data_IF_882941626302
#
_entry.id   IF_882941626302
#
_cell.length_a   1.000
_cell.length_b   1.000
_cell.length_c   1.000
_cell.angle_alpha   90.00
_cell.angle_beta   90.00
_cell.angle_gamma   90.00
#
_symmetry.space_group_name_H-M   'P 1'
#
loop_
_entity.id
_entity.type
_entity.pdbx_description
1 polymer ?
#
# COMPACT_ATOMS: atom_id res chain seq x y z
N UNK A 1 -11.03 61.78 -16.57
CA UNK A 1 -10.27 60.89 -15.98
C UNK A 1 -9.79 59.59 -16.57
N UNK A 2 -8.52 59.89 -16.75
CA UNK A 2 -8.02 58.41 -18.15
C UNK A 2 -7.67 57.23 -17.11
N UNK A 3 -8.56 55.82 -17.25
CA UNK A 3 -8.72 54.89 -17.21
C UNK A 3 -7.10 54.20 -17.43
N UNK A 4 -6.20 54.08 -16.24
CA UNK A 4 -5.57 53.50 -16.57
C UNK A 4 -5.42 51.81 -16.32
N UNK A 5 -5.30 51.31 -17.59
CA UNK A 5 -5.38 49.85 -17.17
C UNK A 5 -4.44 49.19 -16.83
N UNK A 6 -4.62 48.91 -15.66
CA UNK A 6 -3.42 47.91 -14.25
C UNK A 6 -3.20 46.93 -15.04
N UNK A 7 -1.85 46.83 -15.44
CA UNK A 7 -1.60 45.25 -15.69
C UNK A 7 -1.30 44.41 -14.57
N UNK A 8 -2.21 44.02 -13.95
CA UNK A 8 -1.24 43.04 -13.45
C UNK A 8 -0.52 42.03 -13.20
N UNK A 9 -0.09 41.74 -12.57
CA UNK A 9 1.40 40.61 -12.95
C UNK A 9 0.99 39.37 -12.66
N UNK A 10 1.39 38.07 -13.82
CA UNK A 10 0.79 36.86 -14.08
C UNK A 10 0.47 36.10 -13.06
N UNK A 11 1.77 36.71 -12.23
CA UNK A 11 2.05 35.58 -10.97
C UNK A 11 1.19 36.24 -9.64
N UNK A 12 0.32 37.19 -9.60
CA UNK A 12 -0.18 37.88 -8.36
C UNK A 12 -1.55 37.19 -8.38
N UNK A 13 -2.23 37.01 -9.50
CA UNK A 13 -4.05 36.39 -9.53
C UNK A 13 -3.56 34.90 -9.34
N UNK A 14 -2.39 34.40 -9.50
CA UNK A 14 -2.07 32.86 -9.47
C UNK A 14 -2.14 32.96 -7.45
N UNK A 15 -1.26 33.74 -7.41
CA UNK A 15 -0.83 33.93 -5.66
C UNK A 15 -2.64 33.93 -4.76
N UNK A 16 -3.32 35.15 -5.29
CA UNK A 16 -4.43 35.42 -4.49
C UNK A 16 -5.49 34.13 -4.91
N UNK A 17 -5.29 33.47 -6.35
CA UNK A 17 -6.45 32.31 -6.07
C UNK A 17 -6.18 30.97 -4.95
N UNK A 18 -4.57 31.00 -5.18
CA UNK A 18 -4.03 30.01 -4.04
C UNK A 18 -4.28 30.24 -2.55
N UNK A 19 -4.23 31.67 -2.23
CA UNK A 19 -5.04 32.15 -1.25
C UNK A 19 -6.37 31.56 -0.83
N UNK A 20 -7.67 31.74 -1.76
CA UNK A 20 -8.35 31.87 -1.39
C UNK A 20 -8.84 29.90 -1.70
N UNK A 21 -8.24 29.15 -2.35
CA UNK A 21 -7.96 27.46 -2.17
C UNK A 21 -8.04 27.38 -0.73
N UNK A 22 -6.55 28.06 -0.58
CA UNK A 22 -6.09 27.13 0.43
C UNK A 22 -7.02 27.55 1.99
N UNK A 23 -7.86 28.76 2.26
CA UNK A 23 -8.59 29.27 2.95
C UNK A 23 -10.48 28.46 3.03
N UNK A 24 -10.53 27.91 1.59
CA UNK A 24 -11.87 27.02 1.36
C UNK A 24 -11.32 25.57 1.42
N UNK A 25 -10.31 24.87 1.61
CA UNK A 25 -9.82 23.70 1.87
C UNK A 25 -9.58 23.73 3.57
N UNK A 26 -9.03 24.45 4.04
CA UNK A 26 -9.33 24.28 5.10
C UNK A 26 -10.60 24.67 6.32
N UNK A 27 -11.54 25.56 5.15
CA UNK A 27 -12.55 25.39 6.37
C UNK A 27 -13.31 23.99 5.97
N UNK A 28 -13.63 23.27 4.66
CA UNK A 28 -14.03 22.42 4.85
C UNK A 28 -13.46 20.88 5.19
N UNK A 29 -11.87 20.79 5.46
CA UNK A 29 -11.45 20.24 6.52
C UNK A 29 -11.38 20.35 8.15
N UNK A 30 -12.04 21.64 8.12
CA UNK A 30 -12.39 22.09 9.69
C UNK A 30 -13.85 21.27 9.98
N UNK A 31 -14.62 21.43 9.04
CA UNK A 31 -15.90 21.02 9.12
C UNK A 31 -16.02 20.00 8.87
N UNK A 32 -15.18 18.93 8.17
CA UNK A 32 -15.25 17.28 8.48
C UNK A 32 -14.68 17.08 9.61
N UNK A 33 -13.23 17.67 10.48
CA UNK A 33 -13.45 16.99 11.39
C UNK A 33 -14.23 17.21 12.78
N UNK A 34 -14.65 18.38 12.44
CA UNK A 34 -15.88 18.63 14.03
C UNK A 34 -16.72 17.80 13.49
N UNK A 35 -16.96 16.79 12.54
CA UNK A 35 -18.25 15.81 12.36
C UNK A 35 -17.59 14.75 13.08
N UNK A 36 -16.14 14.67 13.17
CA UNK A 36 -15.65 13.12 13.66
C UNK A 36 -15.23 13.44 15.17
N UNK A 37 -15.38 14.88 15.52
CA UNK A 37 -15.10 15.25 16.78
C UNK A 37 -16.77 14.99 17.35
N UNK A 38 -18.07 15.38 16.49
CA UNK A 38 -19.06 15.27 17.31
C UNK A 38 -19.94 13.71 17.33
N UNK A 39 -19.31 13.16 16.19
CA UNK A 39 -19.15 11.87 15.93
C UNK A 39 -18.95 10.55 17.56
N UNK A 40 -17.71 11.17 17.83
CA UNK A 40 -16.70 10.95 19.12
C UNK A 40 -17.62 11.30 20.48
N UNK A 41 -17.89 12.56 20.48
CA UNK A 41 -18.45 12.74 21.95
C UNK A 41 -19.72 12.23 22.04
N UNK A 42 -20.47 11.92 20.82
CA UNK A 42 -21.91 11.03 21.03
C UNK A 42 -21.49 9.77 21.09
N UNK A 43 -20.70 9.20 20.74
CA UNK A 43 -20.22 7.81 20.88
C UNK A 43 -19.80 7.94 23.07
N UNK A 44 -18.81 8.93 23.12
CA UNK A 44 -18.32 9.00 24.77
C UNK A 44 -19.78 9.39 25.61
N UNK A 45 -20.77 10.32 25.11
CA UNK A 45 -21.60 10.51 25.86
C UNK A 45 -22.30 9.21 26.17
N UNK A 46 -22.84 8.28 25.11
CA UNK A 46 -23.50 6.88 25.29
C UNK A 46 -23.16 5.98 25.92
N UNK A 47 -21.78 6.24 25.78
CA UNK A 47 -20.82 4.58 26.01
C UNK A 47 -20.93 4.97 28.39
N UNK A 48 -21.26 6.30 28.36
CA UNK A 48 -20.82 7.29 29.76
C UNK A 48 -22.18 6.88 30.78
N UNK A 49 -23.50 6.43 29.82
CA UNK A 49 -24.79 6.72 30.13
C UNK A 49 -24.93 5.42 30.10
N UNK A 50 -24.36 4.10 29.24
CA UNK A 50 -24.67 3.02 29.90
C UNK A 50 -24.14 2.57 30.90
N UNK A 51 -22.71 2.96 31.38
CA UNK A 51 -22.24 2.77 32.40
C UNK A 51 -22.87 3.20 33.83
N UNK A 52 -23.72 4.05 33.80
CA UNK A 52 -24.60 4.66 34.99
C UNK A 52 -26.18 3.61 35.14
N UNK A 53 -26.34 2.83 33.93
CA UNK A 53 -27.34 1.49 33.91
C UNK A 53 -27.25 0.57 33.73
N UNK A 54 -26.83 0.08 34.95
CA UNK A 54 -26.51 -1.53 35.41
C UNK A 54 -26.77 -2.29 34.59
N UNK A 55 -25.21 -2.84 34.04
CA UNK A 55 -25.28 -4.44 33.41
C UNK A 55 -25.99 -5.14 32.79
N UNK A 56 -27.10 -4.76 31.69
CA UNK A 56 -27.74 -5.29 31.08
C UNK A 56 -27.33 -4.67 29.58
N UNK A 57 -26.56 -5.53 28.78
CA UNK A 57 -26.88 -5.40 27.61
C UNK A 57 -28.06 -4.79 26.59
N UNK A 58 -29.39 -5.25 27.03
CA UNK A 58 -30.53 -5.00 26.16
C UNK A 58 -31.04 -3.46 26.99
N UNK A 59 -30.45 -2.65 28.16
CA UNK A 59 -30.26 -1.58 28.29
C UNK A 59 -29.75 -0.65 27.09
N UNK A 60 -28.45 -0.81 26.52
CA UNK A 60 -27.72 -0.27 25.90
C UNK A 60 -28.17 -0.78 24.60
N UNK A 61 -29.01 -1.27 24.10
CA UNK A 61 -29.81 -1.67 22.92
C UNK A 61 -30.75 -0.33 22.92
N UNK A 62 -31.98 -0.73 24.32
CA UNK A 62 -33.15 0.50 23.98
C UNK A 62 -32.72 1.96 24.23
N UNK A 63 -31.66 2.41 24.87
CA UNK A 63 -30.81 3.62 24.50
C UNK A 63 -30.69 4.04 23.41
N UNK A 64 -29.91 3.25 22.41
CA UNK A 64 -29.58 3.51 21.40
C UNK A 64 -30.41 3.45 20.46
N UNK A 65 -31.63 2.51 20.42
CA UNK A 65 -33.04 2.43 20.07
C UNK A 65 -33.91 4.03 19.67
N UNK A 66 -34.10 4.09 21.16
CA UNK A 66 -34.96 5.99 21.75
C UNK A 66 -33.99 7.04 21.20
N UNK A 67 -32.92 6.95 20.86
CA UNK A 67 -31.83 8.03 20.77
C UNK A 67 -31.79 8.22 18.87
N UNK A 68 -31.87 7.20 18.74
CA UNK A 68 -32.48 7.55 17.37
C UNK A 68 -33.56 7.78 16.74
N UNK A 69 -34.79 7.02 17.31
CA UNK A 69 -35.96 7.55 17.19
C UNK A 69 -36.15 9.17 17.35
N UNK A 70 -35.29 9.48 18.29
CA UNK A 70 -35.50 11.19 19.00
C UNK A 70 -34.77 12.32 17.71
N UNK A 71 -33.57 11.33 17.82
CA UNK A 71 -32.86 12.50 16.67
C UNK A 71 -32.76 12.32 15.10
N UNK A 72 -33.20 11.14 14.31
CA UNK A 72 -33.56 11.02 13.15
C UNK A 72 -34.33 11.56 12.51
N UNK A 73 -35.23 11.80 13.42
CA UNK A 73 -36.40 12.88 12.08
C UNK A 73 -35.71 13.83 12.49
N UNK A 74 -34.93 14.73 13.35
CA UNK A 74 -34.88 15.94 13.36
C UNK A 74 -33.64 16.22 12.56
N UNK A 75 -32.68 15.65 12.28
CA UNK A 75 -31.01 15.53 12.21
C UNK A 75 -30.91 14.91 11.18
N UNK A 76 -32.09 13.36 10.54
CA UNK A 76 -31.62 13.16 9.12
C UNK A 76 -30.47 11.74 10.07
N UNK A 77 -30.53 10.65 8.53
CA UNK A 77 -30.11 9.45 8.91
C UNK A 77 -28.44 9.23 9.16
N UNK A 78 -28.10 10.74 9.28
CA UNK A 78 -26.40 10.64 10.40
C UNK A 78 -26.72 10.72 11.33
N UNK A 79 -28.23 10.54 11.87
CA UNK A 79 -28.18 9.79 13.69
C UNK A 79 -29.03 8.84 13.80
N UNK A 80 -29.32 7.68 12.85
CA UNK A 80 -29.88 6.78 13.09
C UNK A 80 -29.37 5.55 13.83
N UNK A 81 -29.89 4.39 14.33
CA UNK A 81 -29.49 3.35 15.35
C UNK A 81 -27.92 3.13 15.02
N UNK A 82 -27.80 2.44 13.72
CA UNK A 82 -26.49 2.33 13.00
C UNK A 82 -25.07 3.16 13.41
N UNK A 83 -25.60 4.77 13.00
CA UNK A 83 -24.45 5.52 13.18
C UNK A 83 -23.81 5.77 14.77
N UNK A 84 -25.28 5.79 15.70
CA UNK A 84 -25.46 5.67 17.12
C UNK A 84 -24.36 4.61 17.38
N UNK A 85 -24.57 3.23 17.16
CA UNK A 85 -23.97 2.59 17.42
C UNK A 85 -22.30 2.20 16.94
N UNK A 86 -21.94 2.46 15.62
CA UNK A 86 -20.56 2.97 15.26
C UNK A 86 -20.15 4.31 16.10
N UNK A 87 -20.62 5.14 16.52
CA UNK A 87 -20.49 6.59 17.60
C UNK A 87 -19.50 5.64 18.66
N UNK A 88 -20.60 4.92 19.15
CA UNK A 88 -20.13 4.34 20.87
C UNK A 88 -19.07 3.20 20.63
N UNK A 89 -19.18 2.59 19.48
CA UNK A 89 -17.91 1.91 18.79
C UNK A 89 -16.54 2.53 18.66
N UNK A 90 -16.64 3.94 17.86
CA UNK A 90 -15.41 4.72 18.00
C UNK A 90 -14.84 5.24 18.73
N UNK A 91 -16.01 5.45 19.58
CA UNK A 91 -14.86 6.63 21.63
C UNK A 91 -14.71 5.11 21.72
N UNK A 92 -14.84 3.39 22.07
CA UNK A 92 -14.30 2.62 22.62
C UNK A 92 -12.72 2.02 21.37
N UNK A 93 -12.92 2.31 20.42
CA UNK A 93 -11.68 2.09 19.76
C UNK A 93 -10.79 2.91 19.61
N UNK A 94 -10.95 4.85 19.95
CA UNK A 94 -10.34 5.55 20.46
C UNK A 94 -10.77 6.45 21.65
N UNK A 95 -10.13 5.86 22.72
CA UNK A 95 -10.83 6.49 23.55
C UNK A 95 -10.22 7.88 24.39
N UNK A 96 -9.41 8.40 23.43
CA UNK A 96 -8.60 9.59 22.98
C UNK A 96 -8.85 10.62 22.39
N UNK A 97 -9.93 11.76 22.43
CA UNK A 97 -10.05 12.23 21.20
C UNK A 97 -8.77 13.33 20.54
N UNK A 98 -7.46 13.52 21.42
CA UNK A 98 -6.35 14.02 20.72
C UNK A 98 -5.71 12.93 19.94
N UNK A 99 -5.86 11.81 19.93
CA UNK A 99 -4.70 10.86 18.74
C UNK A 99 -5.73 11.37 17.36
N UNK A 100 -6.83 11.26 17.08
CA UNK A 100 -7.70 11.65 16.00
C UNK A 100 -7.15 12.37 14.95
N UNK A 101 -6.72 12.14 14.05
CA UNK A 101 -6.37 12.69 13.23
C UNK A 101 -7.24 13.34 11.98
N UNK A 102 -6.85 14.71 11.95
CA UNK A 102 -7.46 15.97 11.44
C UNK A 102 -7.82 15.36 10.31
N UNK A 103 -6.95 15.12 9.63
CA UNK A 103 -6.78 14.71 7.97
C UNK A 103 -7.85 13.96 7.47
N UNK A 104 -8.66 12.65 8.49
CA UNK A 104 -9.51 12.09 8.39
C UNK A 104 -10.82 12.08 8.34
N UNK A 105 -11.50 12.09 7.58
CA UNK A 105 -13.01 12.81 7.80
C UNK A 105 -13.99 11.04 8.50
N UNK A 106 -15.17 11.50 8.97
CA UNK A 106 -16.23 10.27 9.54
C UNK A 106 -16.03 8.90 8.83
N UNK A 107 -16.39 8.99 7.11
CA UNK A 107 -16.37 8.29 6.63
C UNK A 107 -15.03 7.13 6.48
N UNK A 108 -13.76 7.55 6.87
CA UNK A 108 -12.80 7.28 6.72
C UNK A 108 -12.74 6.39 8.03
N UNK A 109 -13.14 7.19 8.88
CA UNK A 109 -13.04 6.28 10.61
C UNK A 109 -13.94 4.87 10.47
N UNK A 110 -15.35 5.28 10.00
CA UNK A 110 -16.41 4.32 9.82
C UNK A 110 -15.77 3.02 9.45
N UNK A 111 -14.38 3.12 8.49
CA UNK A 111 -14.12 2.02 7.74
C UNK A 111 -13.25 1.51 8.99
N UNK A 112 -11.65 2.57 9.16
CA UNK A 112 -10.80 2.22 10.06
C UNK A 112 -11.97 1.36 11.44
N UNK A 113 -13.03 1.61 12.25
CA UNK A 113 -13.54 1.33 13.21
C UNK A 113 -13.96 -0.33 13.35
N UNK A 114 -14.51 -0.51 11.70
CA UNK A 114 -14.99 -1.96 11.49
C UNK A 114 -13.52 -3.07 11.58
N UNK A 115 -12.16 -2.33 11.20
CA UNK A 115 -11.06 -3.69 11.40
C UNK A 115 -11.10 -3.80 12.78
N UNK A 116 -11.31 -4.77 13.51
CA UNK A 116 -10.81 -5.27 14.81
C UNK A 116 -9.66 -5.69 15.03
N UNK A 117 -8.40 -6.23 14.13
CA UNK A 117 -6.99 -6.01 14.77
C UNK A 117 -6.73 -4.26 15.14
N UNK A 118 -5.87 -4.07 15.85
CA UNK A 118 -5.34 -3.26 16.21
C UNK A 118 -4.17 -2.23 15.44
N UNK A 119 -3.27 -3.74 14.99
CA UNK A 119 -2.10 -3.04 14.06
C UNK A 119 -2.59 -2.70 12.90
N UNK A 120 -3.68 -3.39 12.34
CA UNK A 120 -3.97 -3.50 10.85
C UNK A 120 -4.24 -2.06 11.00
N UNK A 121 -5.58 -1.67 11.84
CA UNK A 121 -6.03 -0.39 11.57
C UNK A 121 -5.22 0.65 11.59
N UNK A 122 -4.26 0.49 12.63
CA UNK A 122 -3.06 1.51 13.00
C UNK A 122 -2.40 1.50 11.58
N UNK A 123 -1.77 0.65 11.36
CA UNK A 123 -1.50 0.42 9.70
C UNK A 123 -2.16 1.79 8.44
N UNK A 124 -3.44 1.18 8.55
CA UNK A 124 -4.55 1.46 7.47
C UNK A 124 -4.86 3.32 8.07
N UNK A 125 -4.41 3.72 9.15
CA UNK A 125 -5.01 4.47 9.21
C UNK A 125 -3.57 5.37 9.07
N UNK A 126 -2.58 5.60 9.52
CA UNK A 126 -1.13 5.84 9.00
C UNK A 126 -0.64 5.69 7.78
N UNK A 127 -1.16 4.81 6.66
CA UNK A 127 -1.17 5.26 5.33
C UNK A 127 -2.44 5.87 4.84
N UNK A 128 -3.23 5.97 5.23
CA UNK A 128 -4.31 6.85 4.94
C UNK A 128 -4.15 8.04 5.19
N UNK A 129 -3.28 8.99 6.19
CA UNK A 129 -2.60 10.10 6.41
C UNK A 129 -1.41 10.38 5.05
N UNK A 130 -0.76 9.63 5.48
CA UNK A 130 0.49 9.56 4.70
C UNK A 130 0.51 9.75 3.15
N UNK A 131 -0.67 9.05 2.44
CA UNK A 131 -0.92 9.31 1.15
C UNK A 131 -2.22 10.04 0.66
N UNK A 132 -2.71 10.31 1.73
CA UNK A 132 -3.86 11.34 1.50
C UNK A 132 -4.89 10.79 1.04
N UNK A 133 -5.55 8.77 1.06
CA UNK A 133 -6.57 8.62 0.68
C UNK A 133 -7.41 8.74 0.51
N UNK A 134 -8.35 8.71 -0.41
CA UNK A 134 -10.14 8.94 -0.34
C UNK A 134 -10.69 7.68 0.56
N UNK A 135 -11.80 7.76 1.16
CA UNK A 135 -12.54 6.45 1.78
C UNK A 135 -12.23 5.68 0.26
N UNK A 136 -12.67 5.59 -1.09
CA UNK A 136 -12.78 4.98 -1.75
C UNK A 136 -11.10 3.88 -1.70
N UNK A 137 -10.31 4.56 -1.79
CA UNK A 137 -8.29 4.17 -2.17
C UNK A 137 -8.49 3.24 -0.84
N UNK A 138 -8.81 4.34 0.69
CA UNK A 138 -8.83 3.21 1.49
C UNK A 138 -9.28 1.66 1.63
N UNK A 139 -11.05 1.46 1.17
CA UNK A 139 -11.65 0.62 1.11
C UNK A 139 -10.82 -0.25 0.15
N UNK A 140 -10.41 0.20 -1.27
CA UNK A 140 -9.30 -0.87 -2.23
C UNK A 140 -8.07 -1.37 -1.50
N UNK A 141 -7.80 -0.43 -0.45
CA UNK A 141 -6.44 -0.95 -0.02
C UNK A 141 -6.48 -2.14 1.32
N UNK A 142 -7.44 -1.88 2.17
CA UNK A 142 -8.08 -3.21 2.75
C UNK A 142 -8.87 -3.84 2.16
N UNK A 143 -9.71 -4.03 1.08
CA UNK A 143 -10.24 -5.25 0.64
C UNK A 143 -9.16 -6.12 -0.48
N UNK A 144 -8.21 -5.44 -0.81
CA UNK A 144 -6.81 -6.01 -1.50
C UNK A 144 -6.14 -6.91 -0.17
N UNK A 145 -5.83 -6.43 0.94
CA UNK A 145 -5.14 -6.83 1.65
C UNK A 145 -4.17 -6.71 1.97
N UNK A 146 -3.81 -5.28 1.61
CA UNK A 146 -2.49 -4.79 1.49
C UNK A 146 -1.67 -5.03 2.47
N UNK A 147 -2.24 -4.84 3.88
CA UNK A 147 -1.66 -5.27 5.52
C UNK A 147 -1.21 -6.99 5.33
N UNK A 148 -1.91 -7.75 4.77
CA UNK A 148 -1.78 -9.13 5.02
C UNK A 148 -0.77 -9.46 3.94
N UNK A 149 -0.74 -8.83 2.53
CA UNK A 149 0.86 -9.06 1.27
C UNK A 149 1.61 -8.29 2.20
N UNK A 150 1.79 -7.74 2.79
CA UNK A 150 3.34 -6.98 3.48
C UNK A 150 3.97 -8.35 4.63
N UNK A 151 2.75 -8.54 5.90
CA UNK A 151 2.82 -9.38 6.38
C UNK A 151 3.89 -10.76 5.74
N UNK A 152 3.56 -10.90 3.95
CA UNK A 152 3.89 -12.14 3.65
C UNK A 152 5.39 -11.66 3.08
N UNK A 153 5.81 -10.58 3.43
CA UNK A 153 7.02 -10.10 2.32
C UNK A 153 8.23 -10.73 3.24
N UNK A 154 9.37 -10.80 2.77
CA UNK A 154 10.80 -11.85 3.30
C UNK A 154 11.11 -11.02 4.21
N UNK A 155 10.85 -9.46 4.38
CA UNK A 155 11.69 -8.65 5.24
C UNK A 155 10.24 -7.85 5.80
N UNK A 156 9.91 -8.55 6.45
CA UNK A 156 8.59 -7.45 7.42
C UNK A 156 8.71 -6.10 7.83
N UNK A 157 10.26 -6.16 8.54
CA UNK A 157 10.66 -5.06 9.75
C UNK A 157 10.47 -3.57 8.48
N UNK A 158 11.76 -4.14 8.06
CA UNK A 158 12.37 -3.16 7.22
C UNK A 158 10.92 -2.37 6.39
N UNK A 159 10.42 -3.28 5.26
CA UNK A 159 8.84 -2.39 4.96
C UNK A 159 8.27 -2.22 5.65
N UNK A 160 8.00 -2.15 7.44
CA UNK A 160 6.93 -1.55 8.29
C UNK A 160 7.42 -0.26 8.55
N UNK A 161 8.88 -0.65 8.80
CA UNK A 161 9.85 0.66 9.19
C UNK A 161 9.25 1.52 7.79
N UNK A 162 9.62 1.44 6.83
CA UNK A 162 9.14 2.44 5.54
C UNK A 162 7.72 2.55 5.14
N UNK A 163 7.16 2.02 5.94
CA UNK A 163 5.54 2.69 5.72
C UNK A 163 5.37 3.70 6.77
N UNK A 164 6.15 3.02 8.37
CA UNK A 164 5.76 4.40 9.11
C UNK A 164 6.23 5.59 8.84
N UNK A 165 7.65 5.29 7.80
CA UNK A 165 8.46 6.51 7.75
C UNK A 165 9.66 6.78 9.05
N UNK A 166 9.80 5.70 9.25
CA UNK A 166 11.10 5.93 10.17
C UNK A 166 12.16 5.50 9.08
N UNK A 167 11.92 5.05 8.47
CA UNK A 167 13.42 4.37 7.16
C UNK A 167 13.31 5.06 5.97
N UNK A 168 14.17 5.66 5.05
CA UNK A 168 14.22 6.06 3.73
C UNK A 168 14.24 4.83 3.07
N UNK A 169 13.37 4.12 2.30
CA UNK A 169 14.19 2.89 1.59
C UNK A 169 14.79 3.13 0.88
N UNK A 170 16.24 1.28 1.04
CA UNK A 170 16.91 1.61 0.55
C UNK A 170 17.40 0.52 -0.53
N UNK A 171 16.05 -0.31 -0.95
CA UNK A 171 15.89 -1.38 -1.82
C UNK A 171 14.65 -1.57 -2.99
N UNK A 172 14.73 -2.07 -3.75
CA UNK A 172 13.72 -1.75 -4.25
C UNK A 172 12.19 -3.03 -3.70
N UNK A 173 13.03 -3.66 -3.54
CA UNK A 173 11.93 -4.79 -2.49
C UNK A 173 10.96 -4.31 -1.07
N UNK A 174 11.32 -2.98 -0.92
CA UNK A 174 10.82 -2.15 0.36
C UNK A 174 9.75 -1.33 -0.57
N UNK A 175 9.59 -1.23 -1.73
CA UNK A 175 9.00 -0.28 -2.51
C UNK A 175 7.87 -0.87 -2.84
N UNK A 176 8.43 -2.17 -3.50
CA UNK A 176 7.56 -2.47 -5.06
C UNK A 176 6.72 -3.69 -4.20
N UNK A 177 5.27 -3.45 -4.45
CA UNK A 177 4.28 -4.98 -3.90
C UNK A 177 4.86 -5.94 -4.58
N UNK A 178 4.96 -6.93 -3.65
CA UNK A 178 4.76 -8.28 -4.78
C UNK A 178 3.66 -9.31 -3.69
N UNK A 179 2.83 -10.00 -4.22
CA UNK A 179 2.22 -9.42 -5.74
C UNK A 179 1.58 -8.32 -5.88
N UNK A 180 1.44 -7.71 -7.04
CA UNK A 180 0.73 -6.76 -7.32
C UNK A 180 -1.23 -7.22 -7.87
N UNK A 181 -1.49 -6.31 -6.93
CA UNK A 181 -3.08 -6.46 -7.58
C UNK A 181 -3.96 -5.05 -8.30
N UNK A 182 -3.96 -5.87 -9.42
CA UNK A 182 -4.17 -4.99 -10.87
C UNK A 182 -5.73 -5.31 -10.84
N UNK A 183 -6.59 -5.54 -10.00
CA UNK A 183 -8.19 -5.82 -10.01
C UNK A 183 -8.27 -4.57 -10.74
N UNK A 184 -8.44 -3.15 -10.40
CA UNK A 184 -9.36 -1.99 -10.78
C UNK A 184 -8.95 -1.48 -12.89
N UNK A 185 -8.08 -2.37 -13.26
CA UNK A 185 -8.15 -2.91 -14.76
C UNK A 185 -9.21 -3.27 -15.52
N UNK A 186 -10.20 -3.94 -14.63
CA UNK A 186 -11.53 -4.29 -14.94
C UNK A 186 -12.13 -5.39 -16.40
N UNK A 187 -10.36 -5.96 -15.89
CA UNK A 187 -10.72 -7.13 -17.21
C UNK A 187 -11.17 -8.23 -16.98
N UNK A 188 -11.75 -8.78 -17.81
CA UNK A 188 -13.04 -9.78 -17.53
C UNK A 188 -12.36 -10.79 -17.77
N UNK A 189 -12.24 -12.07 -17.52
CA UNK A 189 -11.90 -13.68 -17.58
C UNK A 189 -11.75 -14.06 -18.92
N UNK A 190 -10.53 -13.68 -19.64
CA UNK A 190 -10.32 -14.14 -20.87
C UNK A 190 -9.26 -15.02 -21.24
N UNK A 191 -9.26 -16.32 -21.96
CA UNK A 191 -8.42 -17.57 -22.32
C UNK A 191 -7.00 -16.55 -21.69
N UNK A 192 -6.65 -15.57 -22.35
CA UNK A 192 -5.36 -15.01 -22.82
C UNK A 192 -5.47 -13.45 -23.09
N UNK A 193 -5.30 -12.17 -22.50
CA UNK A 193 -4.60 -11.46 -22.61
C UNK A 193 -3.66 -10.69 -23.69
N UNK A 194 -3.51 -9.92 -24.51
CA UNK A 194 -2.44 -9.76 -25.08
C UNK A 194 -1.57 -8.77 -24.20
N UNK A 195 -0.19 -8.73 -24.23
CA UNK A 195 0.69 -7.77 -23.12
C UNK A 195 -0.15 -6.02 -23.72
N UNK A 196 -0.04 -5.90 -24.94
CA UNK A 196 -0.63 -4.19 -25.69
C UNK A 196 -1.88 -4.41 -24.65
N UNK A 197 -2.69 -4.96 -24.27
CA UNK A 197 -4.04 -4.66 -23.87
C UNK A 197 -4.19 -4.29 -21.80
N UNK A 198 -3.25 -5.08 -21.55
CA UNK A 198 -2.53 -4.88 -20.45
C UNK A 198 -1.49 -3.51 -19.93
N UNK A 199 -1.11 -3.37 -20.81
CA UNK A 199 -0.60 -2.24 -20.85
C UNK A 199 -1.04 -0.87 -21.11
N UNK A 200 -2.02 -1.00 -22.01
CA UNK A 200 -3.10 0.09 -22.57
C UNK A 200 -3.88 0.33 -21.14
N UNK A 201 -4.57 -1.13 -20.72
CA UNK A 201 -5.13 -0.80 -19.46
C UNK A 201 -4.70 -0.05 -17.92
N UNK A 202 -3.44 -0.46 -18.15
CA UNK A 202 -2.59 0.34 -17.07
C UNK A 202 -2.15 1.82 -17.09
N UNK A 203 -1.82 1.74 -18.14
CA UNK A 203 -2.20 3.49 -18.91
C UNK A 203 -3.17 4.43 -18.69
N UNK A 204 -4.76 3.37 -18.86
CA UNK A 204 -5.80 4.19 -18.84
C UNK A 204 -6.03 4.47 -17.18
N UNK A 205 -5.81 3.48 -16.16
CA UNK A 205 -6.26 3.55 -14.53
C UNK A 205 -4.42 4.20 -14.06
N UNK A 206 -3.65 4.29 -14.67
CA UNK A 206 -2.46 5.06 -14.32
C UNK A 206 -2.30 5.44 -12.92
N UNK A 207 -3.78 6.48 -12.38
CA UNK A 207 -3.84 6.79 -11.17
C UNK A 207 -4.10 5.47 -10.07
N UNK A 208 -4.74 4.40 -10.37
CA UNK A 208 -5.08 3.46 -9.51
C UNK A 208 -3.84 2.40 -9.49
N UNK A 209 -2.88 2.74 -10.65
CA UNK A 209 -1.67 1.50 -10.90
C UNK A 209 -0.78 2.48 -9.62
N UNK A 210 -0.41 3.89 -10.32
CA UNK A 210 0.63 4.42 -8.74
C UNK A 210 -0.28 4.32 -7.63
N UNK A 211 -1.38 4.35 -7.19
CA UNK A 211 -2.12 3.68 -5.83
C UNK A 211 -1.24 2.40 -5.58
N UNK A 212 -1.11 1.17 -6.34
CA UNK A 212 -0.68 0.26 -6.00
C UNK A 212 0.96 -0.10 -6.28
N UNK A 213 1.38 0.54 -6.89
CA UNK A 213 3.00 0.98 -6.82
C UNK A 213 3.31 1.58 -5.31
N UNK A 214 2.78 2.50 -4.96
CA UNK A 214 3.10 3.48 -3.49
C UNK A 214 3.49 4.33 -3.66
N UNK A 215 4.49 5.00 -2.75
CA UNK A 215 5.25 6.08 -2.89
C UNK A 215 6.15 6.39 -3.91
N UNK A 216 6.27 7.97 -4.39
CA UNK A 216 7.51 8.46 -4.78
C UNK A 216 7.46 8.01 -6.26
N UNK A 217 6.41 7.03 -6.76
CA UNK A 217 6.62 7.01 -8.41
C UNK A 217 6.24 8.46 -8.89
N UNK A 218 6.28 8.43 -10.05
CA UNK A 218 6.61 9.63 -11.67
C UNK A 218 6.77 8.47 -12.28
N UNK A 219 5.48 9.09 -13.56
CA UNK A 219 5.19 8.69 -14.85
C UNK A 219 6.27 9.37 -16.04
N UNK A 220 6.97 8.59 -16.24
CA UNK A 220 7.98 9.29 -16.91
C UNK A 220 7.50 9.21 -19.13
N UNK A 221 7.60 7.81 -18.98
CA UNK A 221 6.81 7.62 -20.35
C UNK A 221 6.41 5.99 -20.74
N UNK A 222 5.33 5.74 -21.65
CA UNK A 222 5.03 4.80 -22.35
C UNK A 222 5.28 4.19 -23.48
N UNK A 223 5.94 3.08 -23.71
CA UNK A 223 6.26 2.68 -25.23
C UNK A 223 7.80 3.29 -25.74
N UNK A 224 8.46 3.78 -24.72
CA UNK A 224 10.02 4.53 -24.73
C UNK A 224 10.59 3.79 -26.10
N UNK A 225 10.63 3.69 -27.27
CA UNK A 225 11.92 4.06 -28.41
C UNK A 225 13.18 4.11 -27.84
N UNK A 226 13.89 2.93 -28.06
CA UNK A 226 15.40 2.91 -27.71
C UNK A 226 16.08 2.20 -28.98
N UNK A 227 16.83 3.08 -29.42
CA UNK A 227 17.64 2.79 -30.49
C UNK A 227 19.06 2.67 -30.79
N UNK A 228 19.24 1.07 -30.79
CA UNK A 228 20.90 0.51 -30.41
C UNK A 228 20.96 -0.02 -31.79
N UNK A 229 22.22 1.18 -32.51
CA UNK A 229 22.31 1.35 -33.85
C UNK A 229 21.73 0.89 -34.73
N UNK A 230 20.98 0.11 -35.34
CA UNK A 230 19.71 0.32 -36.36
C UNK A 230 18.72 -0.52 -35.80
N UNK A 231 18.97 -1.21 -34.74
CA UNK A 231 18.14 -1.97 -34.20
C UNK A 231 16.91 -1.08 -32.99
N UNK A 232 15.68 -1.27 -33.37
CA UNK A 232 14.72 -0.51 -32.56
C UNK A 232 14.10 -1.56 -31.25
N UNK A 233 13.74 -0.91 -29.99
CA UNK A 233 13.46 -1.76 -28.98
C UNK A 233 12.53 -0.47 -28.35
N UNK A 234 12.12 -1.13 -27.48
CA UNK A 234 10.48 -0.70 -26.44
C UNK A 234 10.73 -1.12 -24.79
N UNK A 235 10.36 0.26 -24.28
CA UNK A 235 10.27 -0.19 -22.91
C UNK A 235 8.49 0.17 -22.81
N UNK A 236 7.82 -0.84 -21.94
CA UNK A 236 6.82 -0.72 -21.70
C UNK A 236 6.30 0.52 -21.16
N UNK A 237 6.55 0.57 -19.90
CA UNK A 237 6.72 1.71 -19.21
C UNK A 237 7.89 2.26 -18.27
N UNK A 238 8.00 3.35 -18.41
CA UNK A 238 8.76 3.99 -17.29
C UNK A 238 8.63 4.94 -16.29
N UNK A 239 9.28 5.24 -15.26
CA UNK A 239 9.02 6.05 -14.40
C UNK A 239 9.99 6.19 -13.60
N UNK A 240 9.84 7.35 -12.47
CA UNK A 240 10.96 7.66 -11.72
C UNK A 240 10.73 7.41 -10.60
N UNK A 241 11.67 6.90 -9.52
CA UNK A 241 11.44 6.98 -8.17
C UNK A 241 11.97 7.76 -7.49
N UNK A 242 11.22 9.27 -6.71
CA UNK A 242 11.93 10.38 -6.39
C UNK A 242 12.40 10.08 -5.05
N UNK A 243 12.18 8.94 -4.00
CA UNK A 243 12.76 8.76 -3.34
C UNK A 243 14.04 7.94 -2.82
N UNK A 244 14.11 6.89 -4.38
CA UNK A 244 15.13 6.26 -4.60
C UNK A 244 16.37 7.40 -5.14
N UNK A 245 15.51 8.46 -5.99
CA UNK A 245 16.12 8.89 -6.89
C UNK A 245 16.86 8.30 -8.11
N UNK A 246 16.29 7.30 -8.71
CA UNK A 246 16.25 6.41 -9.53
C UNK A 246 15.03 5.65 -11.17
N UNK A 247 15.80 6.03 -12.25
CA UNK A 247 14.50 5.53 -12.89
C UNK A 247 13.68 4.02 -12.23
N UNK A 248 12.99 3.64 -12.79
CA UNK A 248 11.94 2.19 -12.17
C UNK A 248 11.36 2.03 -13.88
N UNK A 249 11.81 1.02 -14.66
CA UNK A 249 11.73 0.06 -15.83
C UNK A 249 10.40 -0.65 -15.59
N UNK A 250 9.54 -0.71 -15.93
CA UNK A 250 8.57 -2.05 -15.94
C UNK A 250 8.37 -2.48 -17.52
N UNK A 251 8.66 -4.07 -17.05
CA UNK A 251 8.46 -4.56 -18.51
C UNK A 251 7.15 -6.05 -17.97
N UNK A 252 5.94 -5.50 -19.03
CA UNK A 252 5.05 -6.52 -18.99
C UNK A 252 4.94 -7.86 -19.80
N UNK A 253 4.68 -8.74 -18.96
CA UNK A 253 4.60 -10.22 -19.86
C UNK A 253 3.22 -10.98 -19.34
N UNK A 254 1.99 -11.35 -20.29
CA UNK A 254 1.22 -12.14 -19.61
C UNK A 254 1.63 -13.47 -19.76
N UNK A 255 2.20 -14.09 -19.88
CA UNK A 255 2.97 -15.49 -19.69
C UNK A 255 4.05 -16.08 -18.49
N UNK A 256 4.50 -16.77 -18.26
CA UNK A 256 5.11 -17.40 -17.68
C UNK A 256 6.95 -16.58 -17.98
N UNK A 257 7.63 -16.22 -17.14
CA UNK A 257 8.30 -15.19 -16.99
C UNK A 257 9.93 -16.82 -17.65
N UNK A 258 10.49 -16.01 -18.82
CA UNK A 258 11.20 -16.64 -19.42
C UNK A 258 12.74 -16.03 -18.83
N UNK A 259 13.86 -16.29 -19.56
CA UNK A 259 15.47 -15.91 -19.32
C UNK A 259 15.94 -14.76 -20.31
N UNK A 260 14.77 -14.80 -21.47
CA UNK A 260 14.87 -13.93 -22.49
C UNK A 260 14.81 -12.35 -21.98
N UNK A 261 13.15 -12.12 -21.56
CA UNK A 261 12.73 -11.41 -21.20
C UNK A 261 13.82 -10.91 -20.09
N UNK A 262 13.96 -11.27 -18.99
CA UNK A 262 15.12 -10.73 -18.26
C UNK A 262 16.13 -10.40 -19.14
N UNK A 263 16.98 -10.93 -19.52
CA UNK A 263 17.87 -10.04 -21.07
C UNK A 263 17.69 -8.59 -20.97
N UNK A 264 16.17 -8.85 -21.97
CA UNK A 264 15.60 -7.75 -22.37
C UNK A 264 15.95 -6.69 -21.26
N UNK A 265 14.90 -7.02 -19.83
CA UNK A 265 15.24 -6.39 -19.18
C UNK A 265 16.49 -5.78 -18.86
N UNK A 266 17.35 -6.15 -18.39
CA UNK A 266 18.46 -6.00 -18.08
C UNK A 266 19.47 -5.21 -19.20
N UNK A 267 18.99 -5.17 -20.29
CA UNK A 267 19.47 -4.42 -21.61
C UNK A 267 19.03 -2.97 -21.56
N UNK A 268 17.30 -2.68 -21.16
CA UNK A 268 17.12 -1.25 -20.87
C UNK A 268 17.27 -0.68 -19.15
N UNK A 269 17.82 -1.53 -18.49
CA UNK A 269 18.00 -0.82 -17.38
C UNK A 269 19.75 -0.35 -17.81
N UNK A 270 20.40 -1.36 -18.17
CA UNK A 270 21.69 -0.77 -18.69
C UNK A 270 21.71 0.72 -19.59
N UNK A 271 20.76 0.66 -20.36
CA UNK A 271 21.06 1.86 -21.82
C UNK A 271 20.38 2.91 -20.61
N UNK A 272 19.16 3.08 -19.21
CA UNK A 272 19.20 3.88 -19.01
C UNK A 272 20.28 4.24 -17.89
N UNK A 273 21.00 3.53 -17.27
CA UNK A 273 21.97 4.11 -16.25
C UNK A 273 23.24 4.22 -17.29
N UNK A 274 23.41 4.02 -18.52
CA UNK A 274 24.66 4.69 -19.26
C UNK A 274 24.37 5.87 -19.94
N UNK A 275 23.01 5.86 -20.53
CA UNK A 275 22.88 7.35 -21.60
C UNK A 275 21.59 8.05 -20.59
N UNK A 276 20.89 7.69 -20.13
CA UNK A 276 19.25 8.74 -19.86
C UNK A 276 19.94 9.13 -18.31
N UNK A 277 20.31 8.32 -17.30
CA UNK A 277 20.93 8.70 -15.95
C UNK A 277 21.52 9.58 -15.97
N UNK A 278 20.96 10.89 -14.77
CA UNK A 278 22.13 11.91 -14.52
C UNK A 278 22.92 11.51 -13.44
N UNK A 279 24.36 11.95 -13.19
CA UNK A 279 25.16 11.47 -12.27
C UNK A 279 24.98 11.24 -10.94
N UNK A 280 24.06 12.06 -10.63
CA UNK A 280 23.15 12.04 -9.08
C UNK A 280 22.23 11.24 -8.68
N UNK A 281 21.93 10.41 -9.65
CA UNK A 281 20.52 9.63 -9.66
C UNK A 281 21.33 8.23 -9.40
N UNK A 282 20.67 7.54 -8.47
CA UNK A 282 21.05 6.12 -8.22
C UNK A 282 21.07 5.19 -9.26
N UNK A 283 21.32 4.25 -9.32
CA UNK A 283 21.00 2.94 -10.42
C UNK A 283 19.87 2.56 -10.81
N UNK A 284 19.23 2.10 -12.02
CA UNK A 284 17.63 2.16 -12.63
C UNK A 284 17.68 0.85 -11.63
N UNK A 285 16.22 0.65 -12.09
CA UNK A 285 15.40 -0.98 -11.15
C UNK A 285 14.62 -1.20 -12.25
N UNK A 286 14.67 -2.41 -12.48
CA UNK A 286 14.02 -3.61 -13.48
C UNK A 286 12.65 -4.02 -12.65
N UNK A 287 11.67 -3.58 -13.32
CA UNK A 287 10.54 -5.07 -12.37
C UNK A 287 10.32 -5.11 -13.56
N UNK A 288 10.08 -6.89 -13.71
CA UNK A 288 9.34 -7.70 -14.77
C UNK A 288 8.19 -8.18 -14.10
N UNK A 289 7.18 -7.70 -14.88
CA UNK A 289 5.14 -7.98 -14.24
C UNK A 289 5.06 -9.28 -15.00
N UNK A 290 4.79 -10.35 -14.10
CA UNK A 290 4.57 -11.53 -15.11
C UNK A 290 2.73 -11.83 -14.49
N UNK A 291 2.64 -12.72 -15.06
CA UNK A 291 1.48 -13.75 -14.52
C UNK A 291 1.73 -14.56 -13.64
N UNK A 292 3.20 -15.90 -14.03
CA UNK A 292 3.58 -17.08 -13.35
C UNK A 292 5.12 -16.45 -13.15
N UNK A 293 5.40 -16.00 -11.73
CA UNK A 293 6.90 -16.22 -11.27
C UNK A 293 8.04 -17.48 -10.69
N UNK A 294 8.94 -17.86 -12.20
CA UNK A 294 9.28 -18.92 -11.54
C UNK A 294 10.55 -18.62 -10.80
N UNK A 295 10.61 -18.31 -9.67
CA UNK A 295 11.89 -18.07 -8.75
C UNK A 295 13.00 -18.90 -9.11
N UNK A 296 12.95 -20.25 -9.70
CA UNK A 296 14.36 -21.08 -10.01
C UNK A 296 14.81 -20.34 -11.19
N UNK A 297 14.39 -19.93 -12.23
CA UNK A 297 14.96 -18.80 -13.52
C UNK A 297 15.65 -17.78 -13.10
N UNK A 298 14.75 -16.92 -12.08
CA UNK A 298 14.83 -15.42 -11.51
C UNK A 298 16.58 -15.42 -11.07
N UNK A 299 16.77 -16.76 -9.97
CA UNK A 299 17.95 -16.85 -9.19
C UNK A 299 19.03 -17.45 -10.36
N UNK A 300 18.89 -17.85 -11.19
CA UNK A 300 20.34 -18.31 -11.97
C UNK A 300 19.83 -17.78 -13.13
N UNK A 301 19.36 -16.90 -13.43
CA UNK A 301 19.73 -16.18 -14.61
C UNK A 301 19.83 -14.86 -14.29
N UNK A 302 20.04 -14.41 -13.00
CA UNK A 302 20.60 -12.80 -12.35
C UNK A 302 21.92 -13.14 -11.79
N UNK A 303 22.44 -12.46 -11.93
CA UNK A 303 24.20 -12.59 -10.73
C UNK A 303 23.44 -12.46 -9.02
N UNK A 304 24.57 -13.03 -8.45
CA UNK A 304 23.82 -13.68 -6.88
C UNK A 304 24.38 -11.89 -6.91
N UNK A 305 24.95 -10.81 -6.96
CA UNK A 305 24.95 -9.80 -6.73
C UNK A 305 23.60 -8.67 -7.24
N UNK A 306 22.66 -9.35 -8.00
CA UNK A 306 22.20 -7.72 -8.59
C UNK A 306 21.12 -7.57 -7.39
N UNK A 307 21.00 -6.23 -7.36
CA UNK A 307 20.36 -5.56 -6.63
C UNK A 307 19.30 -4.47 -7.43
N UNK A 308 19.20 -4.26 -8.71
CA UNK A 308 18.48 -3.64 -9.44
C UNK A 308 17.06 -4.65 -10.54
N UNK A 309 17.70 -6.09 -10.55
CA UNK A 309 16.57 -6.33 -11.12
C UNK A 309 15.70 -7.08 -10.41
N UNK A 310 13.87 -7.14 -10.66
CA UNK A 310 12.97 -8.46 -10.16
C UNK A 310 12.21 -8.34 -10.94
N UNK A 311 11.42 -9.88 -10.52
CA UNK A 311 10.84 -10.19 -11.30
C UNK A 311 9.18 -10.01 -10.00
N UNK A 312 8.37 -9.53 -10.15
CA UNK A 312 6.79 -9.17 -9.44
C UNK A 312 5.61 -9.84 -10.29
N UNK A 313 5.29 -10.73 -9.47
CA UNK A 313 3.97 -11.53 -9.57
C UNK A 313 2.69 -10.36 -9.96
N UNK A 314 1.84 -9.94 -10.97
CA UNK A 314 0.42 -9.56 -10.98
C UNK A 314 -0.76 -10.36 -10.54
N UNK A 315 -1.90 -9.91 -10.07
CA UNK A 315 -2.64 -10.57 -9.87
C UNK A 315 -4.00 -9.57 -10.36
N UNK A 316 -5.01 -9.99 -11.46
CA UNK A 316 -5.77 -9.20 -11.83
C UNK A 316 -7.37 -9.67 -10.89
N UNK A 317 -7.30 -9.64 -10.23
CA UNK A 317 -8.47 -9.90 -9.45
C UNK A 317 -7.66 -10.20 -7.62
N UNK A 318 -8.82 -9.49 -6.87
CA UNK A 318 -8.57 -9.74 -5.05
C UNK A 318 -8.08 -10.82 -5.05
N UNK A 319 -7.49 -10.97 -3.99
CA UNK A 319 -7.14 -12.72 -3.45
C UNK A 319 -8.49 -12.99 -2.34
N UNK A 320 -8.69 -13.78 -1.91
CA UNK A 320 -9.67 -13.94 -0.84
C UNK A 320 -8.66 -14.51 0.10
N UNK A 321 -9.28 -13.95 1.46
CA UNK A 321 -9.20 -13.74 2.45
C UNK A 321 -8.37 -14.98 3.05
N UNK A 322 -9.63 -16.41 2.62
CA UNK A 322 -9.03 -17.74 2.49
C UNK A 322 -7.64 -18.06 1.89
N UNK A 323 -7.30 -17.43 0.77
CA UNK A 323 -6.29 -17.41 0.03
C UNK A 323 -4.83 -16.92 0.79
N UNK A 324 -5.42 -15.93 1.00
CA UNK A 324 -3.94 -15.21 1.91
C UNK A 324 -3.88 -15.82 3.31
N UNK A 325 -4.41 -15.91 3.91
CA UNK A 325 -4.47 -17.11 5.26
C UNK A 325 -3.69 -18.43 4.66
N UNK A 326 -3.94 -18.74 4.08
CA UNK A 326 -3.31 -20.24 3.54
C UNK A 326 -1.74 -19.92 3.31
N UNK A 327 -1.30 -18.99 1.94
CA UNK A 327 -0.47 -18.69 1.86
C UNK A 327 0.70 -18.11 2.80
N UNK A 328 -0.05 -17.34 4.08
CA UNK A 328 1.04 -16.61 5.50
C UNK A 328 0.63 -18.10 6.27
N UNK A 329 0.09 -19.28 6.37
CA UNK A 329 0.53 -20.13 7.00
C UNK A 329 1.37 -21.17 6.58
N UNK A 330 1.34 -20.77 5.31
CA UNK A 330 2.61 -21.92 4.35
C UNK A 330 4.05 -21.30 4.67
N UNK A 331 4.33 -19.95 4.65
CA UNK A 331 5.38 -19.33 4.93
C UNK A 331 5.76 -19.17 5.96
N UNK A 332 4.68 -19.47 7.05
CA UNK A 332 5.05 -19.49 8.28
C UNK A 332 5.82 -21.12 9.06
N UNK A 333 4.69 -21.90 8.43
CA UNK A 333 5.74 -23.52 8.67
C UNK A 333 6.82 -23.55 7.81
N UNK A 334 6.91 -22.45 6.49
CA UNK A 334 8.77 -23.16 5.91
C UNK A 334 9.68 -22.38 6.81
N UNK A 335 9.00 -21.28 7.21
CA UNK A 335 10.24 -20.23 8.30
C UNK A 335 10.41 -21.30 9.51
N UNK A 336 9.58 -22.38 10.14
CA UNK A 336 9.80 -23.01 11.20
C UNK A 336 10.24 -24.43 11.00
N UNK A 337 10.31 -24.77 9.67
CA UNK A 337 10.96 -25.36 9.36
C UNK A 337 12.18 -25.48 8.70
N UNK A 338 12.63 -24.29 8.88
CA UNK A 338 13.74 -23.93 8.06
C UNK A 338 14.78 -23.14 9.45
N UNK A 339 14.03 -22.78 10.44
CA UNK A 339 14.53 -22.73 11.93
C UNK A 339 15.16 -24.16 12.36
N UNK A 340 14.38 -25.04 12.43
CA UNK A 340 14.58 -26.17 13.07
C UNK A 340 15.43 -26.80 12.14
N UNK A 341 16.12 -26.50 10.93
CA UNK A 341 17.02 -26.91 10.30
C UNK A 341 18.32 -26.67 10.72
N UNK A 342 18.01 -25.36 11.36
CA UNK A 342 19.42 -24.36 12.14
C UNK A 342 19.62 -25.04 13.11
N UNK A 343 18.90 -25.64 13.91
CA UNK A 343 19.33 -26.18 15.69
C UNK A 343 19.93 -27.94 15.44
N UNK A 344 19.35 -28.22 14.10
CA UNK A 344 20.21 -29.51 13.84
C UNK A 344 21.41 -29.83 13.82
N UNK A 345 21.95 -28.48 12.41
CA UNK A 345 23.10 -28.13 12.28
C UNK A 345 24.14 -27.72 13.24
N UNK A 346 23.50 -27.03 14.53
CA UNK A 346 24.45 -26.36 15.52
C UNK A 346 24.13 -27.74 16.36
N UNK A 347 23.83 -28.59 16.96
CA UNK A 347 24.40 -30.17 17.55
C UNK A 347 25.21 -31.22 16.80
N UNK A 348 25.16 -31.00 15.49
CA UNK A 348 26.15 -31.53 14.62
C UNK A 348 27.61 -31.40 14.40
N UNK A 349 27.69 -30.17 15.02
CA UNK A 349 29.38 -29.28 14.98
C UNK A 349 29.62 -29.57 16.64
N UNK A 350 28.87 -29.76 17.81
CA UNK A 350 29.53 -29.81 18.57
C UNK A 350 29.64 -31.26 19.67
N UNK A 351 29.26 -32.61 18.78
CA UNK A 351 29.41 -33.77 19.24
C UNK A 351 30.72 -34.52 19.01
N UNK A 352 31.67 -33.80 18.87
CA UNK A 352 33.48 -34.35 18.59
C UNK A 352 34.14 -34.26 19.23
N UNK A 353 34.62 -34.67 20.52
CA UNK A 353 35.27 -34.58 21.35
C UNK A 353 35.18 -35.14 22.94
N UNK A 354 35.16 -36.60 23.01
CA UNK A 354 35.98 -37.33 24.10
C UNK A 354 34.65 -38.95 24.38
N UNK A 355 35.76 -39.93 24.24
CA UNK A 355 36.25 -41.30 24.55
C UNK A 355 37.07 -41.42 24.25
N UNK A 356 38.54 -41.61 24.42
CA UNK A 356 39.29 -42.22 24.38
C UNK A 356 40.32 -42.75 25.74
N UNK A 357 39.50 -43.73 26.71
CA UNK A 357 40.02 -44.34 28.16
C UNK A 357 39.12 -45.56 27.97
N UNK A 358 39.14 -46.70 28.14
CA UNK A 358 40.11 -47.85 28.98
C UNK A 358 39.57 -48.85 28.14
N UNK A 359 40.70 -50.30 27.58
CA UNK A 359 40.85 -50.90 28.75
C UNK A 359 42.07 -52.22 28.12
N UNK A 360 43.00 -51.95 29.39
CA UNK A 360 43.85 -53.41 30.20
C UNK A 360 44.14 -54.19 29.26
N UNK A 361 45.50 -54.33 28.73
CA UNK A 361 46.67 -55.27 29.26
C UNK A 361 47.31 -55.13 28.59
#
# INVERSE_FOLDING_TARGET
MRNREIIIRKGFVTEIKTIIGNARESAIRSVDFQRVRMYWHIGQRIFEEEQQGKERAEYGTYLIKNLAKELEPEYGSGFSVRILEISRQFYRTYPIANTLYSQLNWSQYRLLVSIENADKREYYQNESVKNSWTKRQLERQVNSGLYERLLLSNNKEAVLAVARSEKIPDTPQEIIKDPMVLEFLGLHREPEYYEKDLETALIVHLHEFLLELGNGFSFVARQKRILLEDDEFFVDLVFYNRLLRCFVIFEIKTTKLTHQDLGQLQMYVNYFDRIEKLPDENPTIGVLLCADKNKAVVKFTLPENNKTIMASQYQLYLPTEKQLLKELKSELQHYKDNCSNYDIKGKELSGGEEDSKEIVK
#
